data_IF_943814909195
#
_entry.id   IF_943814909195
#
_cell.length_a   1.000
_cell.length_b   1.000
_cell.length_c   1.000
_cell.angle_alpha   90.00
_cell.angle_beta   90.00
_cell.angle_gamma   90.00
#
_symmetry.space_group_name_H-M   'P 1'
#
loop_
_entity.id
_entity.type
_entity.pdbx_description
1 polymer ?
#
# COMPACT_ATOMS: atom_id res chain seq x y z
N UNK A 1 10.89 -32.42 -3.29
CA UNK A 1 10.19 -32.95 -3.93
C UNK A 1 9.34 -31.96 -4.80
N UNK A 2 9.25 -32.45 -5.92
CA UNK A 2 8.41 -32.17 -7.35
C UNK A 2 8.93 -31.87 -8.93
N UNK A 3 8.66 -33.22 -9.39
CA UNK A 3 8.83 -33.48 -10.73
C UNK A 3 8.13 -34.04 -11.20
N UNK A 4 6.60 -34.54 -11.98
CA UNK A 4 6.25 -34.93 -12.56
C UNK A 4 5.91 -35.11 -14.22
N UNK A 5 6.75 -35.65 -14.89
CA UNK A 5 6.39 -35.47 -16.65
C UNK A 5 5.24 -36.47 -16.82
N UNK A 6 4.56 -35.30 -18.13
CA UNK A 6 3.65 -36.20 -18.51
C UNK A 6 3.90 -36.19 -20.27
N UNK A 7 3.37 -37.66 -20.78
CA UNK A 7 4.05 -37.34 -21.83
C UNK A 7 2.48 -38.09 -22.41
N UNK A 8 2.78 -36.87 -24.04
CA UNK A 8 1.01 -37.18 -24.33
C UNK A 8 1.69 -38.24 -26.02
N UNK A 9 0.78 -39.26 -26.16
CA UNK A 9 1.02 -40.19 -27.23
C UNK A 9 0.07 -40.23 -28.14
N UNK A 10 0.52 -39.81 -29.61
CA UNK A 10 -0.41 -39.41 -30.98
C UNK A 10 -0.87 -41.08 -31.33
N UNK A 11 -1.99 -41.20 -31.63
CA UNK A 11 -2.84 -42.22 -32.55
C UNK A 11 -2.76 -42.07 -33.88
N UNK A 12 -2.23 -42.57 -35.22
CA UNK A 12 -2.23 -42.65 -35.98
C UNK A 12 -3.88 -43.51 -36.39
N UNK A 13 -4.66 -42.96 -37.48
CA UNK A 13 -5.40 -43.26 -38.00
C UNK A 13 -5.18 -44.20 -38.97
N UNK A 14 -5.04 -45.48 -39.35
CA UNK A 14 -5.17 -45.68 -41.10
C UNK A 14 -6.71 -45.65 -41.54
N UNK A 15 -6.76 -45.18 -43.40
CA UNK A 15 -8.00 -45.44 -43.77
C UNK A 15 -7.16 -45.91 -45.31
N UNK A 16 -7.93 -47.00 -44.87
CA UNK A 16 -7.72 -47.94 -46.51
C UNK A 16 -8.75 -47.75 -47.59
N UNK A 17 -8.40 -47.38 -48.99
CA UNK A 17 -9.28 -47.26 -49.61
C UNK A 17 -8.86 -48.06 -51.32
N UNK A 18 -9.53 -48.83 -51.31
CA UNK A 18 -9.79 -49.39 -52.64
C UNK A 18 -10.27 -49.08 -53.56
N UNK A 19 -9.69 -48.90 -54.98
CA UNK A 19 -10.01 -48.60 -56.19
C UNK A 19 -9.53 -49.70 -57.73
N UNK A 20 -10.69 -50.65 -58.17
CA UNK A 20 -10.56 -50.94 -59.47
C UNK A 20 -10.41 -50.50 -60.43
N UNK A 21 -9.18 -50.10 -61.54
CA UNK A 21 -9.71 -50.01 -62.44
C UNK A 21 -8.81 -50.79 -63.87
N UNK A 22 -9.46 -51.24 -64.97
CA UNK A 22 -9.50 -52.59 -65.84
C UNK A 22 -9.00 -51.91 -66.80
N UNK A 23 -7.86 -53.30 -67.61
CA UNK A 23 -7.90 -53.30 -69.25
C UNK A 23 -7.70 -52.44 -70.28
N UNK A 24 -6.02 -52.45 -71.02
CA UNK A 24 -5.65 -52.28 -72.34
C UNK A 24 -4.53 -52.70 -72.83
N UNK A 25 -4.36 -53.88 -74.03
CA UNK A 25 -3.74 -54.28 -74.69
C UNK A 25 -2.72 -53.45 -75.67
N UNK A 26 -1.85 -53.57 -75.87
CA UNK A 26 -0.98 -54.49 -77.08
C UNK A 26 0.55 -54.09 -77.00
N UNK A 27 1.14 -54.93 -78.37
CA UNK A 27 2.36 -55.33 -78.42
C UNK A 27 3.35 -54.52 -78.63
N UNK A 28 4.59 -55.68 -78.34
CA UNK A 28 5.19 -55.76 -79.82
C UNK A 28 6.72 -56.47 -79.18
N UNK A 29 7.37 -56.84 -79.50
CA UNK A 29 8.50 -57.54 -79.81
C UNK A 29 9.98 -57.34 -79.05
N UNK A 30 10.93 -57.75 -79.65
CA UNK A 30 12.52 -57.37 -78.55
C UNK A 30 13.19 -58.82 -77.72
N UNK A 31 12.95 -59.93 -78.24
CA UNK A 31 13.79 -60.90 -77.31
C UNK A 31 15.27 -60.56 -77.93
N UNK A 32 16.58 -59.68 -77.12
CA UNK A 32 17.85 -60.14 -76.83
C UNK A 32 18.14 -60.71 -75.38
N UNK A 33 18.85 -61.57 -75.21
CA UNK A 33 19.88 -62.06 -74.29
C UNK A 33 21.09 -61.06 -74.78
N UNK A 34 21.67 -60.35 -73.75
CA UNK A 34 22.60 -59.60 -73.75
C UNK A 34 22.87 -59.48 -72.15
N UNK A 35 23.96 -60.38 -71.71
CA UNK A 35 24.89 -60.55 -70.57
C UNK A 35 25.42 -59.25 -70.29
N UNK A 36 24.26 -58.12 -70.07
CA UNK A 36 25.05 -56.46 -69.98
C UNK A 36 24.61 -56.88 -68.15
N UNK A 37 25.59 -56.59 -67.86
CA UNK A 37 26.19 -56.12 -66.25
C UNK A 37 24.86 -55.33 -65.69
N UNK A 38 24.76 -55.99 -64.60
CA UNK A 38 23.07 -55.06 -63.50
C UNK A 38 24.23 -53.13 -63.64
N UNK A 39 24.34 -52.87 -64.38
CA UNK A 39 24.61 -51.44 -64.37
C UNK A 39 23.95 -50.62 -63.06
N UNK A 40 24.94 -50.52 -61.85
CA UNK A 40 24.18 -50.03 -60.63
C UNK A 40 23.90 -48.51 -61.34
N UNK A 41 22.55 -48.01 -60.86
CA UNK A 41 22.14 -46.76 -61.56
C UNK A 41 23.50 -46.00 -61.21
N UNK A 42 24.20 -44.91 -61.41
CA UNK A 42 25.06 -44.40 -60.79
C UNK A 42 24.58 -43.68 -59.88
N UNK A 43 25.52 -43.31 -58.77
CA UNK A 43 25.13 -42.19 -58.03
C UNK A 43 24.26 -40.82 -58.22
N UNK A 44 24.62 -40.60 -59.64
CA UNK A 44 24.45 -39.08 -60.38
C UNK A 44 22.70 -39.74 -60.88
N UNK A 45 22.53 -40.71 -61.52
CA UNK A 45 21.03 -40.98 -61.69
C UNK A 45 20.15 -41.81 -60.36
N UNK A 46 20.71 -41.99 -59.63
CA UNK A 46 19.66 -42.33 -58.82
C UNK A 46 19.43 -40.80 -57.57
N UNK A 47 20.71 -39.73 -57.55
CA UNK A 47 20.25 -38.82 -57.02
C UNK A 47 19.36 -38.00 -57.79
N UNK A 48 19.38 -37.87 -59.14
CA UNK A 48 18.68 -37.17 -60.12
C UNK A 48 17.29 -37.74 -60.07
N UNK A 49 16.77 -39.12 -59.88
CA UNK A 49 15.56 -39.14 -59.58
C UNK A 49 15.37 -39.78 -58.27
N UNK A 50 15.56 -39.14 -57.20
CA UNK A 50 15.48 -38.84 -55.92
C UNK A 50 15.19 -37.40 -55.96
N UNK A 51 16.07 -36.66 -56.44
CA UNK A 51 15.51 -34.79 -56.70
C UNK A 51 14.64 -34.70 -57.12
N UNK A 52 14.69 -35.32 -58.35
CA UNK A 52 12.92 -34.94 -59.14
C UNK A 52 11.87 -35.56 -58.16
N UNK A 53 12.23 -36.49 -57.51
CA UNK A 53 10.87 -37.38 -56.99
C UNK A 53 10.55 -36.11 -55.29
N UNK A 54 11.71 -35.58 -54.76
CA UNK A 54 11.68 -34.54 -54.00
C UNK A 54 10.95 -33.52 -54.80
N UNK A 55 11.50 -32.37 -55.85
CA UNK A 55 10.70 -31.87 -56.58
C UNK A 55 9.36 -31.93 -56.48
N UNK A 56 9.17 -32.99 -57.09
CA UNK A 56 7.65 -33.36 -57.68
C UNK A 56 6.65 -33.75 -56.17
N UNK A 57 7.31 -33.88 -55.43
CA UNK A 57 6.41 -33.77 -53.71
C UNK A 57 6.29 -32.36 -53.56
N UNK A 58 7.51 -31.55 -53.79
CA UNK A 58 7.23 -30.30 -53.38
C UNK A 58 6.07 -29.46 -54.19
N UNK A 59 6.06 -29.98 -55.20
CA UNK A 59 4.66 -29.42 -56.71
C UNK A 59 3.98 -29.70 -56.17
N UNK A 60 3.48 -31.17 -55.83
CA UNK A 60 2.30 -31.51 -54.71
C UNK A 60 1.86 -31.28 -53.87
N UNK A 61 2.65 -30.61 -53.09
CA UNK A 61 2.38 -29.88 -52.05
C UNK A 61 1.97 -28.47 -52.21
N UNK A 62 2.99 -27.82 -52.43
CA UNK A 62 2.43 -26.11 -53.05
C UNK A 62 0.87 -26.36 -53.60
N UNK A 63 0.31 -27.49 -54.76
CA UNK A 63 -0.22 -27.05 -55.47
C UNK A 63 -1.52 -27.81 -54.50
N UNK A 64 -1.62 -28.41 -53.53
CA UNK A 64 -2.06 -29.01 -52.38
C UNK A 64 -2.66 -27.62 -51.61
N UNK A 65 -1.24 -27.01 -50.93
CA UNK A 65 -1.75 -26.04 -49.96
C UNK A 65 -2.49 -24.20 -50.89
N UNK A 66 -2.10 -24.39 -52.26
CA UNK A 66 -2.99 -23.30 -53.10
C UNK A 66 -4.04 -23.88 -53.38
N UNK A 67 -4.72 -25.28 -53.23
CA UNK A 67 -5.83 -25.66 -53.29
C UNK A 67 -6.51 -25.26 -52.19
N UNK A 68 -6.30 -25.29 -50.79
CA UNK A 68 -6.68 -25.18 -49.62
C UNK A 68 -7.01 -23.91 -49.24
N UNK A 69 -5.82 -23.03 -49.47
CA UNK A 69 -5.81 -21.98 -49.93
C UNK A 69 -6.91 -21.15 -50.38
N UNK A 70 -7.14 -21.82 -51.56
CA UNK A 70 -8.06 -21.58 -52.63
C UNK A 70 -9.43 -21.74 -52.10
N UNK A 71 -9.94 -23.08 -51.57
CA UNK A 71 -10.79 -23.56 -50.60
C UNK A 71 -11.40 -22.83 -49.49
N UNK A 72 -10.33 -22.50 -48.48
CA UNK A 72 -10.51 -21.60 -47.20
C UNK A 72 -10.90 -20.14 -47.77
N UNK A 73 -10.51 -19.30 -49.19
CA UNK A 73 -10.70 -18.13 -49.59
C UNK A 73 -12.35 -18.60 -50.26
N UNK A 74 -12.81 -19.29 -50.77
CA UNK A 74 -13.96 -19.98 -51.47
C UNK A 74 -14.95 -20.10 -49.70
N UNK A 75 -14.31 -20.49 -49.32
CA UNK A 75 -15.62 -20.87 -47.90
C UNK A 75 -15.87 -19.73 -47.37
N UNK A 76 -14.86 -18.38 -47.15
CA UNK A 76 -14.73 -17.19 -46.58
C UNK A 76 -15.29 -16.38 -47.29
N UNK A 77 -15.66 -16.32 -48.86
CA UNK A 77 -16.00 -15.93 -49.90
C UNK A 77 -17.98 -16.21 -49.45
N UNK A 78 -17.75 -17.32 -49.34
CA UNK A 78 -19.49 -17.74 -49.24
C UNK A 78 -19.88 -17.54 -48.29
N UNK A 79 -19.20 -17.49 -47.05
CA UNK A 79 -19.66 -16.71 -45.49
C UNK A 79 -20.00 -15.75 -45.48
N UNK A 80 -18.82 -14.39 -46.18
CA UNK A 80 -19.32 -13.66 -46.27
C UNK A 80 -20.37 -12.99 -47.21
N UNK A 81 -20.77 -13.73 -48.42
CA UNK A 81 -22.21 -13.95 -49.14
C UNK A 81 -22.99 -14.40 -48.78
N UNK A 82 -23.30 -14.51 -47.37
CA UNK A 82 -24.46 -15.23 -46.68
C UNK A 82 -24.50 -14.16 -45.30
N UNK A 83 -23.59 -13.81 -45.23
CA UNK A 83 -23.44 -12.64 -43.77
C UNK A 83 -24.46 -11.16 -44.47
N UNK A 84 -24.19 -10.59 -45.24
CA UNK A 84 -24.75 -9.53 -45.87
C UNK A 84 -25.58 -8.52 -45.53
N UNK A 85 -26.73 -9.49 -45.90
CA UNK A 85 -28.09 -8.93 -45.50
C UNK A 85 -28.83 -9.15 -44.53
N UNK A 86 -28.72 -9.98 -43.56
CA UNK A 86 -29.66 -10.54 -42.33
C UNK A 86 -28.65 -9.91 -40.96
N UNK A 87 -27.33 -10.08 -40.60
CA UNK A 87 -26.34 -9.02 -39.76
C UNK A 87 -26.08 -8.26 -39.54
N UNK A 88 -25.63 -7.76 -40.77
CA UNK A 88 -26.03 -6.06 -40.27
C UNK A 88 -27.52 -5.43 -40.01
N UNK A 89 -28.55 -6.25 -40.48
CA UNK A 89 -29.53 -5.31 -40.05
C UNK A 89 -29.77 -6.15 -38.56
N UNK A 90 -29.48 -7.42 -37.97
CA UNK A 90 -29.45 -7.35 -36.64
C UNK A 90 -28.52 -6.31 -36.10
N UNK A 91 -27.25 -6.67 -36.49
CA UNK A 91 -26.36 -5.65 -34.95
C UNK A 91 -27.01 -4.01 -35.28
N UNK A 92 -27.05 -3.66 -36.46
CA UNK A 92 -27.54 -2.02 -36.52
C UNK A 92 -28.90 -2.19 -35.18
N UNK A 93 -30.09 -2.62 -35.57
CA UNK A 93 -31.34 -2.82 -34.95
C UNK A 93 -31.18 -2.83 -33.32
N UNK A 94 -29.88 -3.59 -32.61
CA UNK A 94 -29.91 -4.15 -31.77
C UNK A 94 -28.52 -2.94 -31.00
N UNK A 95 -28.63 -2.11 -32.13
CA UNK A 95 -27.54 -0.91 -31.46
C UNK A 95 -28.47 0.40 -31.20
N UNK A 96 -29.82 0.43 -32.26
CA UNK A 96 -30.81 1.27 -31.88
C UNK A 96 -31.46 1.29 -30.79
N UNK A 97 -31.22 0.38 -29.71
CA UNK A 97 -31.97 0.44 -28.47
C UNK A 97 -30.85 0.84 -27.40
N UNK A 98 -31.29 1.65 -26.53
CA UNK A 98 -30.99 2.36 -25.38
C UNK A 98 -31.00 1.39 -23.79
N UNK A 99 -31.02 0.30 -24.88
CA UNK A 99 -31.05 -1.28 -23.66
C UNK A 99 -29.61 -1.28 -23.01
N UNK A 100 -29.39 -1.90 -21.96
CA UNK A 100 -28.16 -2.26 -20.88
C UNK A 100 -27.54 -3.75 -21.68
N UNK A 101 -26.75 -3.55 -21.85
CA UNK A 101 -26.12 -5.27 -22.72
C UNK A 101 -26.42 -6.58 -22.35
N UNK A 102 -26.67 -6.54 -21.07
CA UNK A 102 -27.57 -8.06 -20.45
C UNK A 102 -28.76 -7.61 -21.01
N UNK A 103 -29.49 -6.77 -21.11
CA UNK A 103 -31.00 -6.60 -21.54
C UNK A 103 -30.71 -6.98 -23.10
N UNK A 104 -29.78 -6.60 -24.15
CA UNK A 104 -29.92 -6.97 -25.47
C UNK A 104 -29.36 -7.87 -25.50
N UNK A 105 -28.57 -8.62 -24.73
CA UNK A 105 -27.98 -10.20 -24.56
C UNK A 105 -29.36 -11.21 -24.25
N UNK A 106 -30.57 -11.03 -23.28
CA UNK A 106 -31.29 -11.87 -23.21
C UNK A 106 -32.58 -11.59 -23.92
N UNK A 107 -32.60 -10.43 -24.52
CA UNK A 107 -33.55 -10.51 -25.62
C UNK A 107 -33.05 -10.93 -27.07
N UNK A 108 -31.92 -10.91 -27.44
CA UNK A 108 -31.24 -11.89 -28.20
C UNK A 108 -31.06 -13.32 -28.35
N UNK A 109 -30.96 -13.71 -27.04
CA UNK A 109 -30.87 -14.90 -27.07
C UNK A 109 -33.00 -15.98 -26.87
N UNK A 110 -33.39 -15.22 -26.03
CA UNK A 110 -34.79 -15.86 -24.96
C UNK A 110 -35.78 -15.45 -26.23
N UNK A 111 -35.87 -14.29 -26.33
CA UNK A 111 -37.07 -13.88 -27.47
C UNK A 111 -37.16 -13.61 -28.26
N UNK A 112 -36.55 -12.13 -29.16
CA UNK A 112 -36.28 -12.40 -30.68
C UNK A 112 -36.14 -13.93 -31.97
N UNK A 113 -35.52 -14.76 -31.30
CA UNK A 113 -35.72 -16.04 -32.18
C UNK A 113 -37.36 -16.87 -32.50
N UNK A 114 -37.75 -16.19 -31.83
CA UNK A 114 -39.43 -16.90 -31.44
C UNK A 114 -40.20 -15.78 -31.96
N UNK A 115 -39.89 -14.77 -31.48
CA UNK A 115 -40.68 -13.68 -32.05
C UNK A 115 -41.02 -13.38 -33.59
N UNK A 116 -39.55 -12.75 -33.81
CA UNK A 116 -39.61 -12.77 -35.36
C UNK A 116 -40.13 -13.78 -36.53
N UNK A 117 -40.25 -14.74 -35.76
CA UNK A 117 -41.47 -16.56 -37.04
C UNK A 117 -42.13 -15.70 -36.38
N UNK A 118 -42.68 -15.77 -35.29
CA UNK A 118 -44.16 -15.30 -35.32
C UNK A 118 -44.67 -13.99 -35.85
N UNK A 119 -43.88 -13.19 -35.99
CA UNK A 119 -44.40 -11.88 -36.91
C UNK A 119 -44.70 -12.35 -38.45
N UNK A 120 -43.27 -12.84 -38.61
CA UNK A 120 -43.05 -13.60 -40.00
C UNK A 120 -44.65 -13.98 -40.32
N UNK A 121 -44.91 -15.06 -39.78
CA UNK A 121 -46.39 -16.09 -40.06
C UNK A 121 -47.14 -15.31 -39.76
N UNK A 122 -47.55 -14.17 -38.64
CA UNK A 122 -48.29 -12.82 -38.59
C UNK A 122 -49.07 -12.76 -39.91
N UNK A 123 -47.97 -11.86 -40.98
CA UNK A 123 -47.69 -10.86 -41.43
C UNK A 123 -48.11 -12.05 -42.84
N UNK A 124 -47.13 -13.12 -43.32
CA UNK A 124 -47.44 -14.24 -44.24
C UNK A 124 -49.31 -14.55 -43.97
N UNK A 125 -50.17 -14.46 -43.46
CA UNK A 125 -51.89 -15.03 -42.80
C UNK A 125 -52.35 -13.70 -42.91
N UNK A 126 -51.91 -12.40 -42.56
CA UNK A 126 -52.42 -11.18 -43.44
C UNK A 126 -52.50 -10.86 -44.59
N UNK A 127 -51.28 -11.03 -45.71
CA UNK A 127 -51.26 -11.08 -46.55
C UNK A 127 -52.17 -11.88 -47.52
N UNK A 128 -52.28 -13.38 -46.97
CA UNK A 128 -52.78 -14.12 -47.23
C UNK A 128 -54.97 -13.76 -47.33
N UNK A 129 -55.05 -13.17 -46.39
CA UNK A 129 -56.30 -12.39 -46.04
C UNK A 129 -56.58 -11.12 -46.63
N UNK A 130 -55.82 -10.58 -47.72
CA UNK A 130 -55.62 -9.18 -48.64
C UNK A 130 -56.14 -8.29 -47.14
N UNK A 131 -55.02 -8.39 -45.98
CA UNK A 131 -55.19 -7.21 -44.79
C UNK A 131 -53.58 -6.29 -44.24
N UNK A 132 -52.97 -6.38 -45.10
CA UNK A 132 -51.63 -5.85 -45.00
C UNK A 132 -51.96 -4.74 -45.19
N UNK A 133 -53.13 -4.00 -46.19
CA UNK A 133 -52.83 -2.66 -46.60
C UNK A 133 -54.46 -1.72 -46.33
N UNK A 134 -55.44 -2.75 -45.55
CA UNK A 134 -56.40 -2.54 -44.90
C UNK A 134 -56.70 -1.53 -43.84
N UNK A 135 -57.32 -0.36 -43.32
CA UNK A 135 -56.78 0.31 -41.88
C UNK A 135 -58.13 -0.19 -40.92
N UNK A 136 -59.11 -0.87 -41.91
CA UNK A 136 -60.26 -1.20 -41.31
C UNK A 136 -59.88 -3.11 -40.51
N UNK A 137 -60.03 -3.00 -39.17
CA UNK A 137 -59.56 -4.28 -38.30
C UNK A 137 -61.00 -5.48 -38.28
N UNK A 138 -60.73 -6.34 -39.54
CA UNK A 138 -61.37 -7.70 -39.79
C UNK A 138 -61.50 -8.31 -38.29
N UNK A 139 -63.37 -8.57 -38.37
CA UNK A 139 -63.83 -9.18 -37.14
C UNK A 139 -63.35 -10.58 -37.09
N UNK A 140 -62.90 -10.96 -38.25
CA UNK A 140 -62.39 -12.62 -37.85
C UNK A 140 -61.32 -13.15 -37.67
N UNK A 141 -60.11 -11.80 -37.37
CA UNK A 141 -59.08 -11.95 -37.44
C UNK A 141 -58.26 -11.08 -36.96
N UNK A 142 -57.83 -11.12 -35.40
CA UNK A 142 -56.63 -10.73 -34.18
C UNK A 142 -55.48 -10.52 -34.19
N UNK A 143 -54.93 -9.70 -34.99
CA UNK A 143 -53.18 -10.21 -34.91
C UNK A 143 -52.73 -10.16 -33.77
N UNK A 144 -52.83 -9.61 -32.11
CA UNK A 144 -52.37 -10.45 -31.09
C UNK A 144 -52.69 -11.20 -30.52
N UNK A 145 -54.30 -11.85 -30.93
CA UNK A 145 -54.52 -13.29 -30.00
C UNK A 145 -53.33 -14.28 -31.41
N UNK A 146 -53.29 -14.16 -32.64
CA UNK A 146 -52.83 -14.75 -33.37
C UNK A 146 -50.90 -14.99 -32.88
N UNK A 147 -50.27 -14.17 -32.85
CA UNK A 147 -49.02 -13.80 -32.48
C UNK A 147 -49.21 -14.85 -30.65
N UNK A 148 -50.13 -14.53 -29.84
CA UNK A 148 -50.05 -14.69 -28.74
C UNK A 148 -50.36 -16.42 -28.40
N UNK A 149 -51.17 -16.81 -29.95
CA UNK A 149 -51.34 -18.78 -29.80
C UNK A 149 -50.00 -19.19 -30.43
N UNK A 150 -49.19 -18.35 -31.40
CA UNK A 150 -48.22 -18.67 -31.67
C UNK A 150 -47.27 -18.68 -30.74
N UNK A 151 -46.60 -17.93 -29.99
CA UNK A 151 -45.64 -17.74 -28.96
C UNK A 151 -45.85 -18.82 -27.81
N UNK A 152 -47.39 -18.79 -27.63
CA UNK A 152 -47.42 -19.85 -26.34
C UNK A 152 -47.20 -21.43 -27.01
N UNK A 153 -47.76 -21.91 -28.81
CA UNK A 153 -46.99 -22.98 -29.20
C UNK A 153 -45.57 -23.10 -29.64
N UNK A 154 -44.40 -22.09 -29.59
CA UNK A 154 -43.54 -22.15 -30.11
C UNK A 154 -42.37 -21.75 -28.82
N UNK A 155 -42.68 -22.66 -27.67
CA UNK A 155 -42.11 -21.86 -26.65
C UNK A 155 -40.39 -22.14 -26.78
N UNK A 156 -39.34 -21.41 -26.34
CA UNK A 156 -38.23 -21.61 -26.89
C UNK A 156 -37.62 -22.49 -26.02
N UNK A 157 -38.51 -23.03 -24.42
CA UNK A 157 -37.41 -24.16 -24.18
C UNK A 157 -37.80 -25.02 -24.59
N UNK A 158 -39.13 -25.53 -25.82
CA UNK A 158 -39.53 -26.75 -26.21
C UNK A 158 -39.33 -26.95 -27.61
N UNK A 159 -39.34 -25.58 -28.33
CA UNK A 159 -39.18 -25.15 -30.00
C UNK A 159 -37.98 -26.16 -30.38
N UNK A 160 -38.45 -27.16 -31.62
CA UNK A 160 -36.93 -27.54 -32.64
C UNK A 160 -37.62 -26.35 -33.93
N UNK A 161 -37.14 -25.49 -33.29
CA UNK A 161 -36.75 -24.01 -34.88
C UNK A 161 -35.74 -24.50 -34.97
N UNK A 162 -35.29 -25.48 -36.47
CA UNK A 162 -34.41 -25.59 -36.94
C UNK A 162 -33.22 -24.67 -37.09
N UNK A 163 -31.88 -24.99 -37.06
CA UNK A 163 -31.11 -24.24 -36.53
C UNK A 163 -30.49 -23.86 -38.94
N UNK A 164 -31.88 -23.64 -39.37
CA UNK A 164 -31.60 -23.49 -41.11
C UNK A 164 -31.76 -22.16 -41.13
N UNK A 165 -32.78 -21.38 -40.75
CA UNK A 165 -32.86 -19.69 -40.70
C UNK A 165 -31.83 -19.15 -40.80
N UNK A 166 -30.91 -18.40 -41.83
CA UNK A 166 -30.07 -17.29 -41.39
C UNK A 166 -30.41 -16.47 -40.80
N UNK A 167 -31.36 -15.95 -40.31
CA UNK A 167 -32.09 -15.19 -39.35
C UNK A 167 -31.75 -15.76 -37.78
N UNK A 168 -32.08 -17.06 -37.63
CA UNK A 168 -31.55 -17.45 -36.16
C UNK A 168 -30.21 -17.71 -36.12
N UNK A 169 -29.47 -17.87 -37.31
CA UNK A 169 -27.70 -17.73 -36.96
C UNK A 169 -27.12 -16.13 -36.84
N UNK A 170 -27.72 -15.28 -37.45
CA UNK A 170 -27.03 -14.04 -37.04
C UNK A 170 -27.57 -13.64 -35.95
N UNK A 171 -28.64 -13.78 -35.11
CA UNK A 171 -28.78 -13.63 -33.66
C UNK A 171 -27.88 -14.30 -33.05
N UNK A 172 -27.61 -15.16 -32.86
CA UNK A 172 -26.31 -16.35 -32.45
C UNK A 172 -25.39 -15.99 -32.33
N UNK A 173 -24.44 -15.41 -33.52
CA UNK A 173 -23.59 -14.47 -33.90
C UNK A 173 -23.38 -13.35 -32.53
N UNK A 174 -24.15 -12.70 -32.96
CA UNK A 174 -24.14 -11.46 -32.10
C UNK A 174 -24.60 -11.80 -30.58
N UNK A 175 -25.16 -12.58 -30.27
CA UNK A 175 -25.27 -13.27 -29.00
C UNK A 175 -23.86 -13.82 -28.32
N UNK A 176 -23.08 -14.21 -29.08
CA UNK A 176 -22.26 -14.76 -29.06
C UNK A 176 -20.79 -13.41 -28.66
N UNK A 177 -21.02 -12.54 -29.58
CA UNK A 177 -20.43 -11.08 -29.21
C UNK A 177 -20.64 -10.37 -28.11
N UNK A 178 -21.67 -10.29 -27.98
CA UNK A 178 -22.25 -9.52 -26.56
C UNK A 178 -22.42 -10.20 -25.31
N UNK A 179 -21.81 -11.58 -25.15
CA UNK A 179 -20.92 -12.48 -24.01
C UNK A 179 -20.08 -11.91 -23.92
N UNK A 180 -19.14 -12.08 -25.14
CA UNK A 180 -17.87 -11.77 -24.68
C UNK A 180 -17.46 -10.32 -24.45
N UNK A 181 -18.05 -9.40 -24.97
CA UNK A 181 -18.43 -7.84 -24.22
C UNK A 181 -19.00 -8.22 -22.72
N UNK A 182 -19.69 -8.60 -22.27
CA UNK A 182 -20.00 -8.37 -21.06
C UNK A 182 -18.87 -9.68 -20.23
N UNK A 183 -18.32 -10.81 -20.58
CA UNK A 183 -17.08 -11.15 -19.60
C UNK A 183 -16.35 -10.23 -19.81
N UNK A 184 -15.40 -9.32 -21.04
CA UNK A 184 -14.67 -8.46 -20.99
C UNK A 184 -14.88 -6.99 -19.65
N UNK A 185 -16.09 -6.92 -19.68
CA UNK A 185 -16.90 -5.55 -18.93
C UNK A 185 -16.23 -6.47 -16.99
N UNK A 186 -16.70 -7.17 -16.66
CA UNK A 186 -17.28 -8.21 -15.70
C UNK A 186 -15.94 -8.88 -14.94
N UNK A 187 -14.87 -9.16 -16.20
CA UNK A 187 -13.02 -9.64 -15.75
C UNK A 187 -12.53 -8.16 -15.07
N UNK A 188 -12.68 -7.14 -16.30
CA UNK A 188 -12.03 -5.69 -15.88
C UNK A 188 -12.82 -5.38 -14.75
N UNK A 189 -13.91 -5.10 -14.09
CA UNK A 189 -14.41 -4.78 -12.61
C UNK A 189 -13.95 -5.21 -11.18
N UNK A 190 -13.89 -6.97 -12.00
CA UNK A 190 -13.54 -7.92 -11.13
C UNK A 190 -11.96 -7.99 -10.50
N UNK A 191 -11.01 -7.63 -11.78
CA UNK A 191 -9.50 -7.33 -11.61
C UNK A 191 -9.26 -5.99 -10.92
N UNK A 192 -9.93 -4.54 -11.24
CA UNK A 192 -9.95 -3.54 -10.49
C UNK A 192 -10.24 -3.52 -8.66
N UNK A 193 -11.55 -4.57 -8.47
CA UNK A 193 -11.66 -4.76 -7.24
C UNK A 193 -10.86 -6.01 -6.38
N UNK A 194 -10.44 -6.41 -7.07
CA UNK A 194 -9.14 -7.35 -6.40
C UNK A 194 -8.06 -6.70 -6.30
N UNK A 195 -7.39 -5.80 -7.38
CA UNK A 195 -5.93 -4.96 -7.10
C UNK A 195 -6.38 -4.27 -5.71
N UNK A 196 -7.83 -3.11 -5.89
CA UNK A 196 -8.12 -2.56 -5.05
C UNK A 196 -7.95 -3.39 -3.18
N UNK A 197 -8.88 -4.43 -3.21
CA UNK A 197 -8.24 -5.03 -2.16
C UNK A 197 -7.38 -5.49 -1.93
N UNK A 198 -6.63 -5.90 -2.53
CA UNK A 198 -5.29 -6.18 -2.43
C UNK A 198 -3.87 -4.92 -2.10
N UNK A 199 -4.29 -3.72 -2.93
CA UNK A 199 -4.28 -2.22 -2.24
C UNK A 199 -4.28 -2.00 -0.64
N UNK A 200 -5.64 -2.24 -0.32
CA UNK A 200 -5.97 -2.12 0.85
C UNK A 200 -5.15 -3.07 1.85
N UNK A 201 -4.85 -4.28 1.58
CA UNK A 201 -4.31 -5.46 2.33
C UNK A 201 -2.64 -4.66 2.64
N UNK A 202 -2.39 -4.62 1.31
CA UNK A 202 -0.54 -4.07 1.51
C UNK A 202 -0.10 -2.90 2.71
N UNK A 203 -1.06 -2.03 2.32
CA UNK A 203 -1.24 -0.58 3.30
C UNK A 203 -1.44 -0.45 4.51
N UNK A 204 -2.60 -1.68 4.71
CA UNK A 204 -2.33 -2.26 6.47
C UNK A 204 -1.85 -2.57 6.80
N UNK A 205 -1.01 -3.73 6.23
CA UNK A 205 0.09 -4.71 6.97
C UNK A 205 1.53 -3.66 6.83
N UNK A 206 1.58 -2.59 5.83
CA UNK A 206 2.73 -1.28 5.83
C UNK A 206 2.61 -0.57 7.33
N UNK A 207 1.20 -0.17 7.15
CA UNK A 207 0.91 0.68 8.45
C UNK A 207 1.31 -0.04 10.12
N UNK A 208 0.67 -1.29 9.94
CA UNK A 208 0.55 -2.70 11.14
C UNK A 208 2.70 -2.81 11.42
N UNK A 209 3.51 -3.10 10.37
CA UNK A 209 4.60 -3.14 10.11
C UNK A 209 5.30 -1.55 10.96
N UNK A 210 5.00 -0.52 10.64
CA UNK A 210 5.45 0.63 10.86
C UNK A 210 5.63 0.81 12.74
N UNK A 211 3.64 1.24 12.83
CA UNK A 211 3.60 0.47 14.53
C UNK A 211 4.66 -0.85 15.07
N UNK A 212 4.62 -1.48 14.68
CA UNK A 212 5.17 -2.34 15.85
C UNK A 212 6.60 -1.96 15.73
N UNK A 213 7.35 -0.88 14.64
CA UNK A 213 9.02 -0.31 14.38
C UNK A 213 9.09 -0.01 15.32
N UNK A 214 8.07 1.41 15.62
CA UNK A 214 7.82 2.45 16.50
C UNK A 214 8.08 1.98 18.26
N UNK A 215 7.30 1.12 18.19
CA UNK A 215 6.60 0.30 19.47
C UNK A 215 8.02 -0.42 19.73
N UNK A 216 8.22 -1.35 18.89
CA UNK A 216 9.90 -2.01 19.54
C UNK A 216 11.16 -0.42 19.76
N UNK A 217 11.47 0.47 18.69
CA UNK A 217 11.98 1.72 18.85
C UNK A 217 11.93 2.18 20.46
N UNK A 218 10.55 2.45 20.84
CA UNK A 218 9.99 3.28 22.30
C UNK A 218 10.34 2.48 22.99
N UNK A 219 10.10 0.89 22.93
CA UNK A 219 10.39 -0.05 24.07
C UNK A 219 12.07 -0.26 24.08
N UNK A 220 13.33 0.01 23.24
CA UNK A 220 14.31 0.16 23.70
C UNK A 220 14.99 1.14 24.05
N UNK A 221 14.21 2.38 23.95
CA UNK A 221 14.72 3.71 24.24
C UNK A 221 14.21 3.75 26.18
N UNK A 222 13.38 2.96 26.32
CA UNK A 222 12.53 2.68 27.60
C UNK A 222 13.52 2.07 28.48
N UNK A 223 13.85 0.77 27.96
CA UNK A 223 15.02 0.39 28.29
C UNK A 223 16.12 0.75 29.08
N UNK A 224 16.73 1.19 28.10
CA UNK A 224 17.90 2.30 28.02
C UNK A 224 17.75 3.33 29.03
N UNK A 225 17.00 3.94 29.29
CA UNK A 225 16.26 4.91 30.00
C UNK A 225 16.18 4.30 31.39
N UNK A 226 15.99 3.18 31.82
CA UNK A 226 16.14 2.35 33.04
C UNK A 226 18.07 2.55 34.02
N UNK A 227 18.23 2.86 32.91
CA UNK A 227 20.00 2.46 33.57
C UNK A 227 20.49 4.05 34.33
N UNK A 228 19.77 4.67 34.24
CA UNK A 228 19.35 6.08 34.48
C UNK A 228 19.04 6.62 35.85
N UNK A 229 17.74 5.52 36.46
CA UNK A 229 17.40 5.90 37.48
C UNK A 229 18.86 5.26 38.82
N UNK A 230 17.89 6.41 40.03
CA UNK A 230 18.75 5.65 41.12
C UNK A 230 18.12 3.99 41.42
N UNK A 231 18.84 3.10 40.76
CA UNK A 231 18.74 2.18 41.08
C UNK A 231 18.86 1.61 42.86
N UNK A 232 17.83 0.93 43.38
CA UNK A 232 18.31 0.19 44.75
C UNK A 232 19.30 -0.93 44.62
N UNK A 233 20.04 -1.25 46.26
CA UNK A 233 20.64 -2.26 46.06
C UNK A 233 20.26 -3.62 45.45
N UNK A 234 19.02 -3.94 45.16
CA UNK A 234 18.58 -5.33 44.19
C UNK A 234 18.81 -5.08 42.74
N UNK A 235 19.17 -3.86 42.29
CA UNK A 235 18.89 -3.55 40.80
C UNK A 235 17.66 -3.06 40.14
N UNK A 236 16.50 -2.56 41.14
CA UNK A 236 15.47 -2.55 40.87
C UNK A 236 14.76 -0.79 40.98
N UNK A 237 14.02 -0.43 40.53
CA UNK A 237 13.45 0.68 40.31
C UNK A 237 12.31 0.44 41.00
N UNK A 238 11.27 1.78 42.18
CA UNK A 238 10.36 1.56 42.57
C UNK A 238 8.91 2.31 41.59
N UNK A 239 7.73 1.43 41.76
CA UNK A 239 6.98 2.17 40.98
C UNK A 239 6.59 3.29 41.40
N UNK A 240 6.46 3.85 42.36
CA UNK A 240 5.56 5.20 42.75
C UNK A 240 6.86 6.23 42.05
N UNK A 241 8.16 6.55 42.12
CA UNK A 241 8.72 7.28 41.21
C UNK A 241 8.22 7.28 40.14
N UNK A 242 8.39 6.09 39.26
CA UNK A 242 7.71 6.07 37.83
C UNK A 242 6.45 7.05 37.20
N UNK A 243 5.42 6.43 38.41
CA UNK A 243 4.01 7.50 38.32
C UNK A 243 3.92 8.34 38.83
N UNK A 244 4.99 9.60 39.97
CA UNK A 244 5.20 10.60 40.10
C UNK A 244 6.09 11.40 38.88
N UNK A 245 6.68 10.47 38.02
CA UNK A 245 7.27 11.03 36.79
C UNK A 245 6.50 11.28 35.64
N UNK A 246 5.15 10.43 35.33
CA UNK A 246 4.21 10.16 34.85
C UNK A 246 3.12 11.22 35.02
N UNK A 247 2.44 11.70 36.27
CA UNK A 247 2.23 13.12 36.64
C UNK A 247 2.68 14.16 36.75
N UNK A 248 4.16 14.79 36.80
CA UNK A 248 4.53 15.36 36.45
C UNK A 248 4.89 16.13 35.19
N UNK A 249 4.78 15.06 34.39
CA UNK A 249 4.83 15.00 33.29
C UNK A 249 3.47 15.25 32.26
N UNK A 250 2.00 15.62 33.20
CA UNK A 250 0.95 15.54 32.43
C UNK A 250 0.38 17.14 33.22
N UNK A 251 1.23 17.57 34.52
CA UNK A 251 1.29 19.01 35.08
C UNK A 251 2.40 19.71 33.66
N UNK A 252 3.11 19.35 33.23
CA UNK A 252 4.20 19.96 32.39
C UNK A 252 3.66 20.22 31.35
N UNK A 253 2.68 19.13 30.80
CA UNK A 253 1.91 19.12 29.35
C UNK A 253 0.68 20.31 29.80
N UNK A 254 0.54 20.62 30.87
CA UNK A 254 -0.95 22.13 30.85
C UNK A 254 -0.14 23.30 30.57
N UNK A 255 1.43 23.09 30.75
CA UNK A 255 2.02 24.45 29.97
C UNK A 255 2.04 24.63 28.59
N UNK A 256 2.36 23.56 27.63
CA UNK A 256 2.36 23.37 26.10
C UNK A 256 1.10 24.30 25.37
N UNK A 257 1.04 24.73 24.09
CA UNK A 257 0.22 24.99 23.13
C UNK A 257 -1.03 24.56 23.34
N UNK A 258 -1.85 24.74 23.01
CA UNK A 258 -3.61 24.29 23.33
C UNK A 258 -3.44 23.10 21.95
N UNK A 259 -2.97 23.04 21.00
CA UNK A 259 -2.99 22.08 19.74
C UNK A 259 -1.69 20.70 20.29
N UNK A 260 -1.27 21.15 21.54
CA UNK A 260 -0.14 19.91 22.19
C UNK A 260 -0.70 19.48 22.91
N UNK A 261 -1.83 20.09 23.78
CA UNK A 261 -2.26 19.47 25.39
C UNK A 261 -3.21 18.92 24.90
N UNK A 262 -3.48 18.77 23.84
CA UNK A 262 -4.49 17.51 23.67
C UNK A 262 -3.86 16.15 23.46
N UNK A 263 -3.43 16.28 22.70
CA UNK A 263 -2.31 15.06 22.04
C UNK A 263 -0.91 14.79 23.63
N UNK A 264 -0.75 15.30 24.80
CA UNK A 264 -0.38 14.81 25.33
C UNK A 264 -0.26 14.38 26.63
N UNK A 265 -1.90 14.44 26.73
CA UNK A 265 -2.57 13.66 27.58
C UNK A 265 -2.74 12.37 26.95
N UNK A 266 -1.94 11.49 28.39
CA UNK A 266 -1.93 10.09 27.94
C UNK A 266 -3.64 9.02 27.87
N UNK A 267 -3.44 7.84 26.85
CA UNK A 267 -4.72 7.37 26.47
C UNK A 267 -5.14 6.66 27.63
N UNK A 268 -5.07 6.46 28.69
CA UNK A 268 -5.03 5.80 30.03
C UNK A 268 -4.71 6.40 30.82
N UNK A 269 -6.21 6.61 31.78
CA UNK A 269 -5.77 7.82 33.58
C UNK A 269 -5.02 6.94 34.31
N UNK A 270 -4.09 7.58 35.09
CA UNK A 270 -2.53 7.26 35.70
C UNK A 270 -3.31 6.96 36.92
N UNK A 271 -3.16 5.59 37.30
CA UNK A 271 -3.21 4.75 38.68
C UNK A 271 -2.93 5.60 39.81
N UNK A 272 -3.38 5.60 40.67
CA UNK A 272 -3.18 6.22 42.21
C UNK A 272 -1.86 5.67 42.49
N UNK A 273 -0.92 6.80 42.93
CA UNK A 273 0.77 6.57 43.39
C UNK A 273 0.39 4.93 44.44
N UNK A 274 1.39 4.26 43.96
CA UNK A 274 1.78 3.09 44.98
C UNK A 274 2.28 3.50 46.10
N UNK A 275 1.43 2.50 47.37
CA UNK A 275 1.95 3.17 48.45
C UNK A 275 2.74 1.62 49.01
N UNK A 276 2.62 0.34 48.44
CA UNK A 276 3.27 -0.78 48.88
C UNK A 276 4.61 -1.16 48.54
N UNK A 277 5.27 -0.47 48.15
CA UNK A 277 6.64 -0.07 47.70
C UNK A 277 6.66 -1.03 46.50
N UNK A 278 5.95 -1.48 45.81
CA UNK A 278 6.47 -2.15 44.96
C UNK A 278 8.06 -2.13 43.86
N UNK A 279 8.72 -3.03 43.46
CA UNK A 279 9.58 -2.86 42.66
C UNK A 279 9.72 -3.19 41.26
N UNK A 280 10.23 -2.48 40.15
CA UNK A 280 10.11 -2.74 38.83
C UNK A 280 11.36 -3.76 38.18
N UNK A 281 11.57 -4.53 37.54
CA UNK A 281 12.36 -5.26 36.86
C UNK A 281 12.61 -4.14 35.35
N UNK A 282 13.62 -4.10 34.84
CA UNK A 282 13.80 -3.07 33.23
C UNK A 282 12.81 -3.49 32.40
N UNK A 283 12.34 -4.84 32.47
CA UNK A 283 11.16 -5.31 31.13
C UNK A 283 9.41 -4.84 32.19
N UNK A 284 9.97 -4.56 33.44
CA UNK A 284 8.08 -4.17 33.88
C UNK A 284 8.27 -2.38 33.83
N UNK A 285 9.03 -2.18 33.82
CA UNK A 285 9.46 -0.52 33.61
C UNK A 285 8.80 -0.16 32.10
N UNK A 286 9.71 -0.54 31.47
CA UNK A 286 9.49 -0.28 30.02
C UNK A 286 7.68 -0.86 29.78
N UNK A 287 7.79 -1.79 29.83
CA UNK A 287 6.40 -2.47 29.43
C UNK A 287 5.06 -1.63 30.30
N UNK A 288 5.27 -0.30 31.69
CA UNK A 288 4.37 -0.20 32.68
C UNK A 288 4.42 1.44 31.49
N UNK A 289 5.12 2.19 31.42
CA UNK A 289 5.58 2.89 30.54
C UNK A 289 4.81 3.41 29.08
N UNK A 290 4.90 2.06 28.20
CA UNK A 290 4.37 2.39 26.53
C UNK A 290 3.37 1.91 26.90
N UNK A 291 2.44 1.61 28.36
CA UNK A 291 0.75 1.81 28.17
C UNK A 291 0.06 2.96 28.09
N UNK A 292 0.81 4.27 28.67
CA UNK A 292 0.68 5.61 28.70
C UNK A 292 1.75 6.05 27.79
N UNK A 293 2.35 5.19 26.87
CA UNK A 293 2.99 6.19 25.78
C UNK A 293 2.55 5.58 24.24
N UNK A 294 2.28 5.02 24.47
CA UNK A 294 2.09 4.03 23.03
C UNK A 294 1.41 4.90 21.93
N UNK A 295 -0.04 5.93 22.20
CA UNK A 295 -0.34 7.27 21.44
C UNK A 295 0.27 8.42 21.32
N UNK A 296 1.41 8.76 21.96
CA UNK A 296 1.94 10.25 22.02
C UNK A 296 3.00 9.85 20.59
N UNK A 297 2.94 11.09 20.36
CA UNK A 297 3.64 11.12 18.86
C UNK A 297 5.07 11.60 19.18
N UNK A 298 5.76 11.20 17.88
CA UNK A 298 7.55 11.18 18.12
C UNK A 298 8.24 12.39 19.08
N UNK A 299 7.60 13.39 18.89
CA UNK A 299 7.80 15.10 19.26
C UNK A 299 7.40 15.18 20.69
N UNK A 300 6.19 14.17 21.08
CA UNK A 300 6.09 14.46 22.73
C UNK A 300 6.45 13.20 23.36
N UNK A 301 6.87 12.25 22.71
CA UNK A 301 7.60 11.20 23.48
C UNK A 301 8.90 11.42 23.58
N UNK A 302 10.10 12.00 22.50
CA UNK A 302 11.16 12.86 23.07
C UNK A 302 11.26 14.03 24.34
N UNK A 303 9.92 15.01 24.36
CA UNK A 303 10.05 15.41 25.10
C UNK A 303 9.59 14.29 26.58
N UNK A 304 8.86 13.57 26.82
CA UNK A 304 8.76 12.79 27.83
C UNK A 304 9.85 12.21 27.84
N UNK A 305 10.83 11.95 27.39
CA UNK A 305 12.07 11.06 27.33
C UNK A 305 12.98 11.89 28.19
N UNK A 306 13.43 13.33 27.71
CA UNK A 306 13.85 14.34 28.37
C UNK A 306 13.51 14.46 30.32
N UNK A 307 11.68 14.57 29.89
CA UNK A 307 11.49 15.10 31.43
C UNK A 307 11.72 13.23 32.05
N UNK A 308 11.67 12.48 31.92
CA UNK A 308 11.91 11.43 32.72
C UNK A 308 13.23 11.09 32.96
N UNK A 309 14.20 11.42 32.04
CA UNK A 309 15.99 11.93 32.19
C UNK A 309 16.00 12.64 33.46
N UNK A 310 15.76 13.98 33.29
CA UNK A 310 15.19 15.06 34.46
C UNK A 310 15.03 14.38 36.15
N UNK A 311 13.61 13.95 36.24
CA UNK A 311 13.18 12.96 36.83
C UNK A 311 14.38 11.87 37.21
N UNK A 312 15.27 11.09 36.86
CA UNK A 312 15.96 10.24 36.85
C UNK A 312 17.08 10.88 37.49
N UNK A 313 17.76 11.47 37.30
CA UNK A 313 19.27 12.85 37.69
C UNK A 313 18.35 13.64 38.90
N UNK A 314 16.82 13.93 38.94
CA UNK A 314 17.12 14.35 40.36
C UNK A 314 16.45 13.58 41.75
N UNK A 315 16.00 12.29 40.75
CA UNK A 315 15.76 11.65 42.20
C UNK A 315 17.46 10.73 42.67
N UNK A 316 18.49 10.89 41.88
CA UNK A 316 19.41 10.55 42.04
C UNK A 316 20.17 11.37 43.43
N UNK A 317 20.42 12.97 42.98
CA UNK A 317 20.57 13.85 43.79
C UNK A 317 19.74 13.72 45.41
N UNK A 318 18.53 13.34 45.18
CA UNK A 318 18.15 12.94 46.37
C UNK A 318 18.25 11.97 46.92
N UNK A 319 18.82 10.87 46.35
CA UNK A 319 18.94 9.91 46.98
C UNK A 319 20.32 9.96 47.60
N UNK A 320 21.51 9.88 46.86
CA UNK A 320 22.37 10.57 47.22
C UNK A 320 22.62 11.64 48.61
N UNK A 321 21.80 12.72 48.36
CA UNK A 321 21.77 13.52 49.61
C UNK A 321 21.13 13.14 51.18
N UNK A 322 20.30 12.10 50.69
CA UNK A 322 19.44 11.45 51.36
C UNK A 322 20.77 10.20 52.64
N UNK A 323 21.19 9.49 51.60
CA UNK A 323 22.47 9.09 51.77
C UNK A 323 23.66 9.39 52.98
N UNK A 324 24.02 10.90 51.89
CA UNK A 324 24.75 11.78 53.13
C UNK A 324 24.27 11.94 54.50
N UNK A 325 23.07 12.58 54.11
CA UNK A 325 21.98 12.88 55.51
C UNK A 325 21.84 11.88 56.89
N UNK A 326 22.16 10.21 56.52
CA UNK A 326 21.94 9.35 57.39
C UNK A 326 23.29 9.07 57.76
N UNK A 327 24.54 9.18 56.92
CA UNK A 327 25.85 9.28 57.22
C UNK A 327 26.49 10.00 58.20
N UNK A 328 25.65 11.40 57.93
CA UNK A 328 25.86 12.35 59.22
C UNK A 328 25.36 12.49 60.12
N UNK A 329 23.99 12.01 60.65
CA UNK A 329 23.45 11.61 61.43
C UNK A 329 23.80 10.36 61.95
N UNK A 330 24.47 8.99 61.25
CA UNK A 330 24.89 8.12 62.34
C UNK A 330 26.11 8.87 62.84
N UNK A 331 27.34 9.31 62.35
CA UNK A 331 28.72 10.02 62.45
C UNK A 331 28.10 11.00 63.77
N UNK A 332 26.99 11.42 63.99
CA UNK A 332 26.97 12.83 65.30
C UNK A 332 26.47 11.89 66.25
N UNK A 333 25.44 11.16 65.62
CA UNK A 333 25.01 9.77 67.09
C UNK A 333 26.34 8.94 67.12
N UNK A 334 27.15 8.68 67.09
CA UNK A 334 28.51 8.07 67.60
C UNK A 334 29.43 8.74 67.90
N UNK A 335 29.19 10.51 68.15
CA UNK A 335 30.58 11.51 68.86
C UNK A 335 29.41 12.03 69.82
N UNK A 336 28.14 11.92 69.83
CA UNK A 336 27.64 12.53 71.24
C UNK A 336 26.95 11.10 72.01
N UNK A 337 28.46 10.90 72.99
CA UNK A 337 28.08 10.06 73.86
C UNK A 337 27.25 10.20 75.17
N UNK A 338 26.70 11.74 75.16
CA UNK A 338 25.62 11.94 76.01
C UNK A 338 24.53 12.19 75.34
N UNK A 339 24.28 11.98 74.79
CA UNK A 339 22.62 11.89 74.58
C UNK A 339 21.97 13.32 74.17
N UNK A 340 22.85 14.48 74.48
CA UNK A 340 22.48 15.47 74.49
C UNK A 340 21.95 16.53 73.38
N UNK A 341 22.29 15.47 72.47
CA UNK A 341 22.67 16.46 71.48
C UNK A 341 23.14 17.61 70.87
N UNK A 342 24.52 17.62 71.89
CA UNK A 342 25.25 18.64 71.42
C UNK A 342 26.80 17.89 71.48
N UNK A 343 28.29 18.35 70.66
CA UNK A 343 29.29 17.63 70.72
C UNK A 343 30.42 18.52 71.00
N UNK A 344 31.29 17.90 72.20
CA UNK A 344 31.80 18.67 72.71
C UNK A 344 33.15 18.91 71.67
N UNK A 345 33.55 20.17 71.29
CA UNK A 345 34.76 20.74 70.54
C UNK A 345 36.16 19.88 70.94
N UNK A 346 36.66 19.85 72.57
CA UNK A 346 37.79 19.09 72.58
C UNK A 346 37.35 17.67 71.62
N UNK A 347 36.51 16.98 72.49
CA UNK A 347 36.76 15.45 71.88
C UNK A 347 36.27 15.74 70.31
N UNK A 348 35.59 16.28 69.44
CA UNK A 348 35.90 16.09 68.14
C UNK A 348 37.13 16.16 67.70
N UNK A 349 37.72 17.58 68.15
CA UNK A 349 39.26 17.68 67.54
C UNK A 349 40.15 16.57 68.22
N UNK A 350 40.22 15.86 69.28
CA UNK A 350 40.77 14.66 69.35
C UNK A 350 40.61 13.33 68.49
N UNK A 351 39.25 13.40 68.08
CA UNK A 351 38.92 12.44 67.32
C UNK A 351 39.11 12.53 65.90
N UNK A 352 39.41 14.07 64.83
CA UNK A 352 40.00 13.96 63.88
C UNK A 352 41.58 13.86 64.10
N UNK A 353 42.34 14.92 65.06
CA UNK A 353 43.87 14.13 65.29
C UNK A 353 44.30 12.70 65.35
N UNK A 354 43.49 11.91 66.00
CA UNK A 354 43.43 10.71 65.90
C UNK A 354 43.93 9.41 65.04
N UNK A 355 42.24 10.12 64.08
CA UNK A 355 42.10 10.05 62.45
C UNK A 355 43.37 10.20 61.60
N UNK A 356 43.53 11.22 62.21
CA UNK A 356 44.57 12.11 61.28
C UNK A 356 46.22 11.16 61.34
N UNK A 357 46.23 11.20 62.40
CA UNK A 357 48.01 10.54 62.61
C UNK A 357 47.85 8.96 62.61
N UNK A 358 46.73 8.09 62.62
CA UNK A 358 46.07 7.08 61.98
C UNK A 358 46.31 6.91 60.26
N UNK A 359 46.03 7.50 59.61
CA UNK A 359 45.84 7.29 58.45
C UNK A 359 46.61 7.21 58.06
N UNK A 360 46.30 6.32 56.62
CA UNK A 360 47.61 6.22 55.63
C UNK A 360 47.88 7.34 54.66
N UNK A 361 49.38 7.01 54.30
CA UNK A 361 50.18 8.58 53.27
C UNK A 361 48.97 8.92 52.26
N UNK A 362 48.81 8.11 51.80
CA UNK A 362 47.89 8.04 50.87
C UNK A 362 46.77 9.14 50.69
N UNK A 363 45.78 8.62 51.86
CA UNK A 363 44.86 9.61 52.58
C UNK A 363 44.97 10.71 52.97
N UNK A 364 46.21 11.05 53.88
CA UNK A 364 46.57 12.30 54.02
C UNK A 364 47.24 13.16 53.03
N UNK A 365 47.45 13.04 52.31
CA UNK A 365 47.34 13.75 50.63
C UNK A 365 46.21 14.82 50.62
N UNK A 366 45.11 14.03 50.82
CA UNK A 366 44.09 14.56 50.59
C UNK A 366 42.82 15.03 51.41
N UNK A 367 44.28 15.19 52.73
CA UNK A 367 43.30 15.79 54.03
C UNK A 367 43.87 16.78 54.37
N UNK A 368 43.64 17.94 55.37
CA UNK A 368 44.20 18.70 55.78
C UNK A 368 44.26 18.70 57.02
N UNK A 369 45.68 18.79 58.08
CA UNK A 369 45.92 18.71 59.34
C UNK A 369 44.89 19.23 60.33
N UNK A 370 44.10 18.43 61.08
CA UNK A 370 43.31 19.15 62.02
C UNK A 370 44.03 20.22 63.34
N UNK A 371 45.25 20.23 63.41
CA UNK A 371 46.20 21.16 64.35
C UNK A 371 46.35 22.52 63.53
N UNK A 372 45.49 22.44 62.21
CA UNK A 372 45.95 23.44 61.54
C UNK A 372 44.14 24.08 60.67
N UNK A 373 43.80 23.67 61.25
CA UNK A 373 42.22 24.12 60.78
C UNK A 373 42.22 25.53 61.36
N UNK A 374 41.41 26.62 60.07
CA UNK A 374 41.07 27.82 61.05
C UNK A 374 39.57 27.16 62.08
N UNK A 375 39.23 27.79 63.09
CA UNK A 375 38.25 28.09 63.80
C UNK A 375 37.56 29.40 64.01
N UNK A 376 36.36 29.31 63.20
CA UNK A 376 35.77 30.13 63.13
C UNK A 376 34.59 30.03 64.66
N UNK A 377 34.15 30.77 65.28
CA UNK A 377 32.98 30.43 66.30
C UNK A 377 31.90 30.94 65.14
N UNK A 378 30.95 30.49 66.17
CA UNK A 378 29.42 29.72 65.30
C UNK A 378 28.51 31.45 64.70
N UNK A 379 28.76 32.47 65.63
CA UNK A 379 28.49 33.38 65.95
C UNK A 379 28.80 34.55 65.05
N UNK A 380 30.50 34.10 64.84
CA UNK A 380 31.16 34.99 63.36
C UNK A 380 30.91 34.22 61.96
N UNK A 381 29.68 33.50 61.90
CA UNK A 381 29.82 32.83 60.33
C UNK A 381 28.52 33.09 59.53
N UNK A 382 28.50 34.24 58.96
CA UNK A 382 27.50 34.96 58.11
C UNK A 382 26.60 33.03 57.23
N UNK A 383 25.25 33.71 57.58
CA UNK A 383 24.63 32.15 56.89
C UNK A 383 24.18 32.93 55.11
N UNK A 384 25.16 33.35 54.76
CA UNK A 384 24.96 33.36 53.58
C UNK A 384 25.74 32.57 52.63
N UNK A 385 25.93 31.17 53.33
CA UNK A 385 26.49 29.78 52.60
C UNK A 385 25.38 29.19 52.38
N UNK A 386 24.79 29.55 50.94
CA UNK A 386 23.03 29.05 50.46
C UNK A 386 23.81 27.13 49.98
N UNK A 387 23.22 26.36 50.68
CA UNK A 387 23.03 25.15 49.56
C UNK A 387 22.43 24.71 48.58
N UNK A 388 22.99 25.94 47.79
CA UNK A 388 22.27 26.22 46.18
C UNK A 388 23.55 25.51 45.22
N UNK A 389 24.88 25.41 45.06
CA UNK A 389 25.87 24.44 44.64
C UNK A 389 25.40 23.54 44.06
N UNK A 390 24.44 22.79 44.69
CA UNK A 390 23.88 21.14 44.34
C UNK A 390 22.19 21.67 43.61
N UNK A 391 21.68 22.91 43.02
CA UNK A 391 20.81 22.57 42.25
C UNK A 391 21.33 22.92 40.83
N UNK A 392 20.22 21.87 40.56
CA UNK A 392 20.50 22.02 38.45
C UNK A 392 20.02 22.67 38.17
N UNK A 393 20.48 23.34 37.99
CA UNK A 393 20.73 24.77 36.91
C UNK A 393 19.18 24.34 35.86
N UNK A 394 17.97 25.15 35.84
CA UNK A 394 17.16 24.99 35.38
C UNK A 394 17.42 25.69 33.98
N UNK A 395 17.53 24.67 32.82
CA UNK A 395 17.54 24.71 31.60
C UNK A 395 16.50 26.06 31.01
N UNK A 396 16.68 26.78 30.99
CA UNK A 396 16.28 28.46 30.46
C UNK A 396 15.40 27.47 28.75
N UNK A 397 14.50 26.95 28.87
CA UNK A 397 13.86 26.41 26.88
C UNK A 397 14.07 27.61 26.25
N UNK A 398 14.68 28.61 25.10
CA UNK A 398 14.70 29.15 24.83
C UNK A 398 13.30 30.10 24.07
N UNK A 399 13.14 30.77 25.14
CA UNK A 399 12.04 31.83 24.95
C UNK A 399 11.46 31.65 23.16
N UNK A 400 10.45 31.42 22.52
CA UNK A 400 10.19 31.98 21.24
C UNK A 400 9.88 33.37 21.38
N UNK A 401 10.96 33.86 20.65
CA UNK A 401 10.33 35.50 20.60
C UNK A 401 9.43 35.30 19.06
N UNK A 402 8.78 36.17 19.03
CA UNK A 402 7.59 36.46 17.89
C UNK A 402 8.67 36.58 16.94
N UNK A 403 8.39 35.52 15.68
CA UNK A 403 8.67 36.03 14.57
C UNK A 403 7.76 37.51 13.82
N UNK A 404 7.60 38.25 14.23
CA UNK A 404 7.02 38.90 13.51
C UNK A 404 7.24 40.67 13.96
N UNK A 405 9.00 40.86 13.79
CA UNK A 405 9.42 42.69 13.91
C UNK A 405 10.57 42.61 13.26
N UNK A 406 10.81 43.84 12.75
CA UNK A 406 11.97 44.36 12.00
C UNK A 406 12.36 43.24 10.63
N UNK A 407 11.53 43.62 9.77
CA UNK A 407 11.69 43.85 8.32
C UNK A 407 12.03 45.26 7.97
N UNK A 408 13.18 46.04 7.68
CA UNK A 408 13.38 47.06 7.17
C UNK A 408 14.68 46.82 6.61
N UNK A 409 15.10 47.03 5.62
CA UNK A 409 16.35 46.87 4.98
C UNK A 409 17.84 47.82 5.47
N UNK A 410 18.88 47.26 5.74
CA UNK A 410 19.73 48.28 5.95
C UNK A 410 20.70 48.54 4.90
N UNK A 411 20.91 50.05 4.62
CA UNK A 411 21.56 50.88 3.61
C UNK A 411 23.17 49.83 3.27
N UNK A 412 23.74 50.09 2.11
CA UNK A 412 24.94 49.55 2.00
C UNK A 412 25.80 50.50 2.01
N UNK A 413 27.68 50.18 1.85
CA UNK A 413 28.14 51.13 2.05
C UNK A 413 29.11 51.94 0.65
N UNK A 414 29.95 53.07 1.14
CA UNK A 414 30.48 54.21 0.06
C UNK A 414 31.51 54.51 0.20
N UNK A 415 32.69 54.69 -0.93
CA UNK A 415 32.82 54.63 -2.65
C UNK A 415 34.07 54.22 -2.92
N UNK A 416 34.41 54.52 -3.90
CA UNK A 416 35.11 54.61 -5.48
C UNK A 416 34.72 54.51 -6.80
N UNK A 417 34.84 55.32 -7.41
CA UNK A 417 34.87 55.97 -8.49
C UNK A 417 35.19 55.26 -9.59
N UNK A 418 34.87 55.67 -11.04
CA UNK A 418 34.73 57.08 -11.52
C UNK A 418 33.82 56.97 -12.69
N UNK A 419 33.90 58.20 -14.15
CA UNK A 419 32.32 58.71 -14.36
C UNK A 419 32.31 58.53 -15.56
N UNK A 420 30.97 58.96 -15.99
CA UNK A 420 30.58 58.81 -18.04
C UNK A 420 29.29 59.63 -17.40
N UNK A 421 29.25 61.18 -18.20
CA UNK A 421 28.76 62.00 -18.87
C UNK A 421 26.92 61.65 -19.07
N UNK A 422 26.28 62.75 -18.49
CA UNK A 422 25.40 63.44 -19.62
C UNK A 422 24.66 63.25 -20.62
N UNK A 423 23.47 63.27 -21.49
CA UNK A 423 22.10 64.06 -20.92
C UNK A 423 20.84 63.56 -21.44
N UNK A 424 20.23 64.57 -20.82
CA UNK A 424 18.98 65.05 -21.52
C UNK A 424 17.58 64.70 -21.15
N UNK A 425 16.56 65.38 -21.72
CA UNK A 425 15.04 65.25 -21.46
C UNK A 425 14.20 65.37 -22.54
N UNK A 426 13.09 64.67 -22.89
CA UNK A 426 11.77 65.20 -23.46
C UNK A 426 11.04 63.90 -23.80
N UNK A 427 9.59 63.68 -23.64
CA UNK A 427 7.85 64.79 -24.06
C UNK A 427 7.14 64.00 -24.38
N UNK A 428 6.00 64.13 -24.14
CA UNK A 428 4.56 64.35 -24.66
C UNK A 428 3.65 63.05 -24.59
N UNK A 429 2.22 63.09 -24.92
CA UNK A 429 1.21 61.87 -25.11
C UNK A 429 1.04 61.47 -23.29
N UNK A 430 -0.67 62.14 -23.57
CA UNK A 430 -1.98 62.19 -23.64
C UNK A 430 -2.04 60.77 -24.20
N UNK A 431 -3.17 60.17 -23.89
CA UNK A 431 -4.81 60.82 -24.13
C UNK A 431 -5.51 59.79 -23.36
N UNK A 432 -7.03 60.06 -22.37
CA UNK A 432 -7.95 59.47 -22.54
C UNK A 432 -8.58 58.43 -22.56
N UNK A 433 -9.41 58.43 -21.47
CA UNK A 433 -10.64 57.50 -21.47
C UNK A 433 -10.78 56.50 -19.62
N UNK A 434 -12.05 57.01 -19.37
CA UNK A 434 -13.46 57.85 -19.00
C UNK A 434 -14.01 56.59 -18.85
N UNK A 435 -15.49 56.38 -17.89
CA UNK A 435 -16.54 56.14 -17.55
C UNK A 435 -16.06 54.60 -16.16
N UNK A 436 -16.18 55.18 -15.05
CA UNK A 436 -18.00 54.79 -14.51
C UNK A 436 -18.34 53.09 -14.44
N UNK A 437 -18.92 53.10 -13.16
CA UNK A 437 -19.20 53.44 -12.10
C UNK A 437 -19.80 52.80 -10.79
N UNK A 438 -20.21 52.99 -9.82
CA UNK A 438 -21.35 53.01 -8.79
C UNK A 438 -21.56 51.50 -8.16
N UNK A 439 -22.19 51.54 -7.14
CA UNK A 439 -22.67 50.89 -5.79
C UNK A 439 -23.41 49.33 -6.44
N UNK A 440 -23.15 48.24 -4.72
CA UNK A 440 -23.69 48.60 -3.63
C UNK A 440 -25.20 47.95 -3.79
N UNK A 441 -25.28 46.53 -3.71
CA UNK A 441 -25.99 46.46 -2.68
C UNK A 441 -25.42 44.87 -2.05
#
# INVERSE_FOLDING_TARGET
>A
MAAVAKAGSDKRVTVAGEARITSGSSRGSGKRNGSGEKRVPSAVQRWKKQHEQTMMEKLVGMRNEKKELTKLSKEQATNIARMIPTELLGRDWLNMIEATLETRAYLVEKLMPTLILGVEKLLNEADKRGLAGKLERDPNFNPINFLAQYLMRNNPRYSNFSEASPYVRSLREVTEELKRELFNIEDNRLARIKAETRRRREEREKNEALKQDERRHRMKRLMEQYMHWAVGPEGRVELHLLQNALRSFVELSEKFPDHLQAAAKFSQALEPTDESGKTLTVKEFAKYVIQYTEELSDTLFERFMLHMSSCASANRHLTAREARRIHLTNLFLSCDHSGIGLLDRHRILSLFENYWDSAKEEIKTNLRNPRKWPVVDVDEADDSISDDDDEPREVQVPSLKTAEEVAKPASPPVTTEPPAKTPSKSALGENRGRFSGKQAR
#
